data_IF_445782416549
#
_entry.id   IF_445782416549
#
_cell.length_a   1.000
_cell.length_b   1.000
_cell.length_c   1.000
_cell.angle_alpha   90.00
_cell.angle_beta   90.00
_cell.angle_gamma   90.00
#
_symmetry.space_group_name_H-M   'P 1'
#
loop_
_entity.id
_entity.type
_entity.pdbx_description
1 polymer ?
#
# COMPACT_ATOMS: atom_id res chain seq x y z
N UNK A 1 12.07 -26.12 -70.70
CA UNK A 1 12.15 -27.53 -70.48
C UNK A 1 12.02 -28.44 -69.02
N UNK A 2 10.33 -29.56 -69.23
CA UNK A 2 10.13 -29.71 -68.08
C UNK A 2 10.51 -31.50 -67.99
N UNK A 3 10.46 -31.81 -66.57
CA UNK A 3 10.84 -33.45 -66.49
C UNK A 3 10.48 -33.42 -65.00
N UNK A 4 9.28 -33.79 -64.61
CA UNK A 4 8.12 -34.63 -64.83
C UNK A 4 8.48 -36.20 -64.26
N UNK A 5 7.46 -37.06 -63.21
CA UNK A 5 7.48 -38.50 -62.64
C UNK A 5 8.67 -38.57 -61.80
N UNK A 6 7.67 -39.41 -60.59
CA UNK A 6 7.18 -40.99 -60.14
C UNK A 6 6.79 -41.04 -58.93
N UNK A 7 5.79 -40.97 -58.01
CA UNK A 7 4.62 -41.82 -57.75
C UNK A 7 4.94 -43.06 -56.91
N UNK A 8 3.91 -43.00 -55.87
CA UNK A 8 3.15 -43.63 -55.17
C UNK A 8 3.84 -45.12 -54.53
N UNK A 9 2.96 -45.26 -52.83
CA UNK A 9 2.14 -45.99 -52.49
C UNK A 9 1.96 -45.91 -51.03
N UNK A 10 0.69 -45.53 -50.52
CA UNK A 10 -0.69 -46.57 -50.42
C UNK A 10 -0.09 -47.85 -49.68
N UNK A 11 -1.05 -47.71 -48.68
CA UNK A 11 -1.29 -49.02 -47.58
C UNK A 11 -1.77 -48.17 -46.36
N UNK A 12 -3.42 -48.06 -46.13
CA UNK A 12 -5.05 -49.02 -45.98
C UNK A 12 -4.59 -49.54 -44.40
N UNK A 13 -5.04 -48.57 -43.67
CA UNK A 13 -6.79 -49.04 -43.61
C UNK A 13 -6.73 -49.98 -42.38
N UNK A 14 -6.99 -49.75 -40.93
CA UNK A 14 -8.81 -50.83 -40.30
C UNK A 14 -8.55 -49.92 -39.55
N UNK A 15 -9.91 -49.70 -39.21
CA UNK A 15 -10.89 -49.40 -38.25
C UNK A 15 -10.73 -50.62 -37.15
N UNK A 16 -11.25 -50.41 -35.89
CA UNK A 16 -11.91 -51.63 -35.07
C UNK A 16 -12.51 -50.56 -33.98
N UNK A 17 -13.73 -50.57 -33.68
CA UNK A 17 -14.82 -49.81 -32.58
C UNK A 17 -14.78 -51.15 -31.96
N UNK A 18 -14.74 -50.60 -30.16
CA UNK A 18 -15.10 -51.35 -29.06
C UNK A 18 -15.86 -50.08 -28.28
N UNK A 19 -17.01 -50.20 -28.81
CA UNK A 19 -17.78 -49.29 -27.78
C UNK A 19 -18.88 -50.40 -26.84
N UNK A 20 -18.12 -50.38 -25.13
CA UNK A 20 -18.80 -51.03 -24.36
C UNK A 20 -19.15 -50.00 -23.14
N UNK A 21 -20.41 -49.36 -22.82
CA UNK A 21 -21.28 -50.34 -22.50
C UNK A 21 -21.83 -50.45 -21.23
N UNK A 22 -21.81 -49.58 -20.39
CA UNK A 22 -22.14 -49.67 -18.69
C UNK A 22 -23.22 -48.60 -18.47
N UNK A 23 -24.59 -48.88 -18.69
CA UNK A 23 -25.94 -48.48 -17.88
C UNK A 23 -25.16 -48.73 -16.20
N UNK A 24 -25.21 -47.30 -15.58
CA UNK A 24 -25.54 -47.36 -14.33
C UNK A 24 -26.57 -46.26 -14.11
N UNK A 25 -27.38 -46.51 -13.23
CA UNK A 25 -28.76 -46.28 -12.88
C UNK A 25 -28.52 -45.10 -12.12
N UNK A 26 -29.50 -43.95 -13.02
CA UNK A 26 -29.81 -42.79 -12.43
C UNK A 26 -30.86 -43.02 -11.29
N UNK A 27 -30.22 -42.93 -10.06
CA UNK A 27 -30.75 -42.67 -8.68
C UNK A 27 -30.65 -41.14 -8.20
N UNK A 28 -32.10 -40.63 -8.13
CA UNK A 28 -32.22 -39.47 -8.18
C UNK A 28 -31.71 -38.83 -6.81
N UNK A 29 -31.33 -37.83 -7.05
CA UNK A 29 -31.23 -36.82 -5.90
C UNK A 29 -32.19 -36.44 -4.81
N UNK A 30 -32.83 -37.00 -4.43
CA UNK A 30 -33.84 -36.55 -3.43
C UNK A 30 -32.75 -35.91 -2.22
N UNK A 31 -33.50 -34.42 -2.30
CA UNK A 31 -32.72 -33.65 -1.01
C UNK A 31 -32.89 -34.55 -0.16
N UNK A 32 -32.18 -34.63 0.32
CA UNK A 32 -31.76 -34.76 1.74
C UNK A 32 -31.56 -33.21 2.98
N UNK A 33 -32.46 -32.80 3.33
CA UNK A 33 -32.64 -31.82 4.51
C UNK A 33 -31.39 -32.08 5.54
N UNK A 34 -30.17 -31.85 5.30
CA UNK A 34 -29.10 -32.31 6.15
C UNK A 34 -29.62 -31.71 7.04
N UNK A 35 -30.68 -31.72 8.11
CA UNK A 35 -30.83 -31.44 9.11
C UNK A 35 -29.65 -31.32 9.92
N UNK A 36 -28.98 -29.74 10.03
CA UNK A 36 -27.99 -29.42 11.03
C UNK A 36 -28.27 -29.37 12.07
N UNK A 37 -27.32 -30.22 12.62
CA UNK A 37 -27.74 -30.76 14.02
C UNK A 37 -26.95 -29.95 14.43
N UNK A 38 -27.66 -28.35 15.19
CA UNK A 38 -27.26 -27.60 16.35
C UNK A 38 -25.95 -28.44 17.50
N UNK A 39 -24.57 -27.96 17.28
CA UNK A 39 -24.07 -28.70 18.49
C UNK A 39 -24.95 -27.91 19.56
N UNK A 40 -24.73 -28.82 21.13
CA UNK A 40 -25.42 -28.83 22.42
C UNK A 40 -24.61 -27.10 22.62
N UNK A 41 -25.11 -26.02 23.04
CA UNK A 41 -24.41 -25.08 24.23
C UNK A 41 -23.76 -25.60 25.14
N UNK A 42 -22.50 -24.93 25.24
CA UNK A 42 -20.87 -25.31 26.07
C UNK A 42 -22.31 -24.91 27.39
N UNK A 43 -22.01 -25.80 28.19
CA UNK A 43 -22.15 -25.91 29.69
C UNK A 43 -20.97 -25.31 30.22
N UNK A 44 -20.59 -23.73 30.92
CA UNK A 44 -19.77 -23.57 31.31
C UNK A 44 -19.79 -23.64 33.12
N UNK A 45 -18.66 -23.83 33.56
CA UNK A 45 -18.71 -24.40 34.95
C UNK A 45 -18.28 -22.88 35.99
N UNK A 46 -18.75 -22.44 36.84
CA UNK A 46 -18.84 -21.19 37.26
C UNK A 46 -17.48 -21.29 37.82
N UNK A 47 -17.01 -22.43 38.80
CA UNK A 47 -15.82 -22.14 39.04
C UNK A 47 -14.53 -22.45 38.27
N UNK A 48 -14.36 -21.97 36.95
CA UNK A 48 -14.00 -22.09 36.53
C UNK A 48 -14.05 -20.67 35.31
N UNK A 49 -15.44 -19.89 35.27
CA UNK A 49 -15.33 -18.43 34.59
C UNK A 49 -14.96 -17.67 35.62
N UNK A 50 -15.52 -17.50 36.40
CA UNK A 50 -15.41 -16.50 37.77
C UNK A 50 -13.73 -16.07 37.65
N UNK A 51 -12.63 -16.94 37.45
CA UNK A 51 -11.37 -16.56 37.89
C UNK A 51 -10.73 -16.10 36.61
N UNK A 52 -11.47 -15.97 35.50
CA UNK A 52 -11.26 -15.10 34.27
C UNK A 52 -11.58 -13.93 33.85
N UNK A 53 -13.18 -13.92 33.96
CA UNK A 53 -14.29 -13.11 34.12
C UNK A 53 -14.48 -12.64 34.95
N UNK A 54 -14.52 -11.05 35.77
CA UNK A 54 -15.46 -10.57 36.43
C UNK A 54 -16.87 -10.65 36.12
N UNK A 55 -17.08 -10.67 37.30
CA UNK A 55 -18.46 -10.71 38.28
C UNK A 55 -18.89 -9.63 37.79
N UNK A 56 -18.57 -8.66 38.14
CA UNK A 56 -19.20 -6.84 37.65
C UNK A 56 -17.74 -6.12 36.90
N UNK A 57 -17.98 -5.97 36.31
CA UNK A 57 -17.58 -4.76 35.04
C UNK A 57 -17.07 -3.50 35.95
N UNK A 58 -17.21 -2.85 37.25
CA UNK A 58 -17.12 -1.95 38.06
C UNK A 58 -15.44 -2.71 38.93
N UNK A 59 -15.81 -3.65 39.06
CA UNK A 59 -14.50 -4.38 39.72
C UNK A 59 -13.24 -4.54 38.48
N UNK A 60 -13.25 -4.47 37.24
CA UNK A 60 -12.80 -4.35 36.49
C UNK A 60 -11.49 -2.95 36.25
N UNK A 61 -11.78 -2.18 36.63
CA UNK A 61 -12.00 -0.95 36.80
C UNK A 61 -10.86 -0.34 37.90
N UNK A 62 -10.00 -0.48 37.81
CA UNK A 62 -8.63 0.18 38.93
C UNK A 62 -8.31 1.55 38.86
N UNK A 63 -9.15 2.61 39.90
CA UNK A 63 -8.48 4.01 39.71
C UNK A 63 -9.57 5.01 39.51
N UNK A 64 -9.58 6.20 40.24
CA UNK A 64 -10.66 7.03 39.83
C UNK A 64 -11.06 7.65 38.69
N UNK A 65 -12.14 7.45 38.45
CA UNK A 65 -13.20 7.85 36.84
C UNK A 65 -12.61 9.03 36.74
N UNK A 66 -12.07 9.41 35.65
CA UNK A 66 -11.40 11.05 35.44
C UNK A 66 -13.09 11.51 35.07
N UNK A 67 -12.76 12.65 35.13
CA UNK A 67 -14.17 13.83 35.12
C UNK A 67 -13.64 14.40 34.18
N UNK A 68 -14.43 15.25 33.33
CA UNK A 68 -14.52 16.15 32.19
C UNK A 68 -13.69 16.98 32.51
N UNK A 69 -13.65 17.77 33.50
CA UNK A 69 -12.71 18.19 34.19
C UNK A 69 -10.65 18.28 34.08
N UNK A 70 -11.06 17.35 34.51
CA UNK A 70 -9.28 16.71 34.36
C UNK A 70 -9.23 16.35 33.38
N UNK A 71 -9.94 15.57 32.05
CA UNK A 71 -9.73 15.99 30.65
C UNK A 71 -9.58 17.40 29.75
N UNK A 72 -10.30 18.17 30.31
CA UNK A 72 -10.05 19.84 29.56
C UNK A 72 -8.45 20.21 30.15
N UNK A 73 -8.31 19.88 31.24
CA UNK A 73 -7.02 20.24 32.09
C UNK A 73 -5.89 19.80 31.37
N UNK A 74 -6.17 18.49 30.89
CA UNK A 74 -4.81 17.84 30.13
C UNK A 74 -4.97 18.01 29.26
N UNK A 75 -5.90 18.37 28.20
CA UNK A 75 -5.97 18.87 26.70
C UNK A 75 -5.43 20.48 26.43
N UNK A 76 -5.90 21.30 27.71
CA UNK A 76 -5.02 22.52 27.45
C UNK A 76 -3.81 22.56 28.23
N UNK A 77 -3.44 21.49 28.99
CA UNK A 77 -1.89 21.40 28.86
C UNK A 77 -1.03 20.70 27.70
N UNK A 78 -1.57 19.95 27.12
CA UNK A 78 -1.15 19.78 25.91
C UNK A 78 -0.93 20.52 24.65
N UNK A 79 -2.30 21.67 24.71
CA UNK A 79 -2.45 22.36 23.63
C UNK A 79 -1.55 23.80 24.41
N UNK A 80 -1.22 23.66 25.29
CA UNK A 80 -0.02 25.06 25.67
C UNK A 80 1.08 23.92 25.33
N UNK A 81 1.91 23.02 25.51
CA UNK A 81 2.62 22.64 24.89
C UNK A 81 3.30 22.51 23.39
N UNK A 82 2.07 21.93 22.35
CA UNK A 82 2.55 22.35 21.52
C UNK A 82 2.36 23.62 20.69
N UNK A 83 1.59 24.80 21.73
CA UNK A 83 2.29 26.19 21.42
C UNK A 83 3.57 26.77 20.77
N UNK A 84 4.06 26.21 22.47
CA UNK A 84 5.65 26.27 22.63
C UNK A 84 6.70 26.01 21.46
N UNK A 85 6.28 24.94 21.02
CA UNK A 85 7.26 23.80 20.39
C UNK A 85 7.01 24.99 18.83
N UNK A 86 6.28 25.75 18.16
CA UNK A 86 6.40 26.03 17.16
C UNK A 86 7.22 27.06 16.91
N UNK A 87 7.95 27.22 17.92
CA UNK A 87 8.96 28.52 17.77
C UNK A 87 10.96 28.59 18.12
N UNK A 88 11.03 27.33 18.09
CA UNK A 88 12.55 26.86 17.60
C UNK A 88 12.55 25.91 16.21
N UNK A 89 12.68 26.38 15.30
CA UNK A 89 13.61 26.52 14.12
C UNK A 89 14.92 26.39 13.71
N UNK A 90 15.48 25.04 14.74
CA UNK A 90 16.32 25.02 14.18
C UNK A 90 17.52 23.72 14.05
N UNK A 91 17.47 22.92 12.89
CA UNK A 91 18.12 21.46 12.86
C UNK A 91 17.99 20.24 13.50
N UNK A 92 15.93 20.24 13.23
CA UNK A 92 15.74 18.27 13.40
C UNK A 92 14.53 18.43 12.42
N UNK A 93 15.01 19.00 11.37
CA UNK A 93 14.13 18.99 10.35
C UNK A 93 13.39 17.98 9.23
N UNK A 94 14.06 16.70 9.43
CA UNK A 94 14.01 15.39 8.99
C UNK A 94 12.48 14.80 9.38
N UNK A 95 12.75 14.11 10.55
CA UNK A 95 11.94 13.48 11.34
C UNK A 95 10.37 13.55 11.10
N UNK A 96 10.31 14.88 11.98
CA UNK A 96 9.25 16.09 11.90
C UNK A 96 8.34 15.91 10.82
N UNK A 97 9.08 16.02 9.09
CA UNK A 97 8.40 16.44 8.28
C UNK A 97 7.15 15.13 7.87
N UNK A 98 7.95 14.38 7.76
CA UNK A 98 6.82 12.76 7.39
C UNK A 98 5.69 13.05 8.09
N UNK A 99 5.52 13.51 9.25
CA UNK A 99 4.40 13.18 10.67
C UNK A 99 3.41 14.41 10.19
N UNK A 100 3.62 15.42 9.57
CA UNK A 100 2.70 16.04 9.58
C UNK A 100 1.97 15.92 7.48
N UNK A 101 2.57 14.96 6.94
CA UNK A 101 2.08 14.94 5.56
C UNK A 101 1.37 13.49 5.44
N UNK A 102 1.86 12.47 6.32
CA UNK A 102 0.93 10.98 6.46
C UNK A 102 0.92 10.55 7.99
N UNK A 103 -0.12 10.10 8.40
CA UNK A 103 0.15 9.22 9.43
C UNK A 103 0.40 7.68 9.36
N UNK A 104 0.98 7.02 10.55
CA UNK A 104 1.21 5.80 10.49
C UNK A 104 0.02 4.89 9.45
N UNK A 105 -0.82 4.90 10.84
CA UNK A 105 -1.87 4.28 9.33
C UNK A 105 -1.82 4.01 7.89
N UNK A 106 -2.03 5.05 7.63
CA UNK A 106 -2.18 5.16 5.90
C UNK A 106 -0.66 4.61 5.12
N UNK A 107 0.53 4.84 6.16
CA UNK A 107 1.70 4.08 5.54
C UNK A 107 1.44 2.92 5.83
N UNK A 108 1.09 1.87 6.76
CA UNK A 108 1.10 0.62 6.82
C UNK A 108 0.01 0.64 5.68
N UNK A 109 -1.02 0.87 5.94
CA UNK A 109 -2.26 0.01 5.04
C UNK A 109 -1.64 0.36 3.45
N UNK A 110 -1.16 1.45 3.15
CA UNK A 110 -0.72 1.51 1.55
C UNK A 110 0.95 1.04 1.76
N UNK A 111 1.58 0.03 2.25
CA UNK A 111 2.57 -0.87 2.26
C UNK A 111 2.06 -2.31 2.15
N UNK A 112 0.87 -2.84 2.76
CA UNK A 112 -0.01 -3.95 2.59
C UNK A 112 -0.97 -3.54 1.05
N UNK A 113 -1.34 -2.77 0.72
CA UNK A 113 -1.70 -2.71 -0.62
C UNK A 113 -0.98 -2.92 -2.31
N UNK A 114 0.30 -2.06 -1.46
CA UNK A 114 1.16 -2.11 -2.60
C UNK A 114 1.92 -3.82 -2.73
N UNK A 115 2.31 -4.50 -1.56
CA UNK A 115 2.80 -5.13 -1.69
C UNK A 115 1.83 -6.61 -2.08
N UNK A 116 0.12 -5.97 -2.32
CA UNK A 116 -0.50 -7.51 -2.68
C UNK A 116 -0.51 -7.17 -4.37
N UNK A 117 -0.48 -5.58 -4.87
CA UNK A 117 -0.48 -5.38 -6.28
C UNK A 117 0.74 -6.26 -6.99
N UNK A 118 1.97 -5.85 -5.98
CA UNK A 118 3.69 -6.76 -6.25
C UNK A 118 3.49 -8.28 -6.30
N UNK A 119 2.85 -8.95 -5.14
CA UNK A 119 2.69 -9.98 -5.07
C UNK A 119 1.58 -10.36 -6.18
N UNK A 120 0.96 -10.23 -7.01
CA UNK A 120 0.23 -10.17 -7.89
C UNK A 120 0.54 -10.15 -9.42
N UNK A 121 1.90 -8.79 -9.53
CA UNK A 121 2.59 -9.37 -10.75
C UNK A 121 3.82 -10.01 -11.17
N UNK A 122 3.62 -10.75 -9.87
CA UNK A 122 4.89 -12.08 -9.84
C UNK A 122 4.06 -13.11 -10.44
N UNK A 123 3.94 -13.48 -10.93
CA UNK A 123 3.27 -14.92 -11.49
C UNK A 123 4.51 -16.21 -11.99
N UNK A 124 4.40 -15.95 -13.32
CA UNK A 124 5.33 -16.85 -13.94
C UNK A 124 6.12 -16.45 -15.19
N UNK A 125 7.30 -16.70 -15.37
CA UNK A 125 8.39 -16.15 -15.81
C UNK A 125 8.44 -15.54 -16.94
N UNK A 126 6.95 -16.38 -18.19
CA UNK A 126 6.79 -15.65 -19.31
C UNK A 126 6.12 -14.26 -19.09
N UNK A 127 5.11 -14.20 -18.09
CA UNK A 127 4.28 -12.97 -17.74
C UNK A 127 4.68 -12.18 -17.28
N UNK A 128 6.19 -12.19 -16.79
CA UNK A 128 7.16 -11.41 -15.93
C UNK A 128 7.40 -10.48 -17.04
N UNK A 129 8.62 -11.68 -17.84
CA UNK A 129 9.03 -10.91 -19.00
C UNK A 129 8.22 -9.97 -20.11
N UNK A 130 7.31 -10.41 -20.30
CA UNK A 130 5.92 -9.95 -21.09
C UNK A 130 5.29 -8.60 -21.22
N UNK A 131 5.60 -8.35 -19.20
CA UNK A 131 5.49 -6.97 -19.06
C UNK A 131 5.42 -6.51 -18.26
N UNK A 132 5.19 -7.99 -16.74
CA UNK A 132 5.29 -8.00 -15.68
C UNK A 132 6.07 -7.20 -15.02
N UNK A 133 7.18 -6.99 -15.55
CA UNK A 133 8.71 -6.39 -14.92
C UNK A 133 8.32 -4.88 -14.54
N UNK A 134 7.47 -4.11 -15.34
CA UNK A 134 7.17 -2.62 -15.13
C UNK A 134 6.36 -2.68 -14.37
N UNK A 135 5.13 -3.46 -13.97
CA UNK A 135 4.33 -3.41 -12.34
C UNK A 135 5.17 -3.81 -11.59
N UNK A 136 6.42 -4.41 -11.57
CA UNK A 136 7.12 -5.13 -10.21
C UNK A 136 8.03 -3.70 -10.10
N UNK A 137 8.62 -2.98 -11.18
CA UNK A 137 9.09 -1.69 -10.91
C UNK A 137 8.17 -0.74 -10.49
N UNK A 138 7.30 -0.52 -10.35
CA UNK A 138 6.15 0.67 -9.89
C UNK A 138 5.99 0.15 -8.63
N UNK A 139 5.68 -1.22 -8.21
CA UNK A 139 4.60 -1.33 -6.79
C UNK A 139 6.48 -1.37 -5.79
N UNK A 140 7.53 -1.93 -6.53
CA UNK A 140 8.73 -1.93 -5.79
C UNK A 140 9.41 -0.25 -5.41
N UNK A 141 9.24 0.55 -6.53
CA UNK A 141 9.84 1.61 -6.23
C UNK A 141 8.78 2.60 -5.45
N UNK A 142 7.58 2.36 -5.20
CA UNK A 142 6.74 3.14 -4.01
C UNK A 142 6.95 2.08 -3.11
N UNK A 143 7.07 0.71 -2.72
CA UNK A 143 7.41 0.27 -1.24
C UNK A 143 8.67 1.22 -0.76
N UNK A 144 9.98 1.02 -1.83
CA UNK A 144 11.35 1.44 -1.77
C UNK A 144 10.87 3.12 -1.34
N UNK A 145 10.29 3.61 -1.39
CA UNK A 145 10.12 5.29 -0.66
C UNK A 145 9.22 5.26 0.17
N UNK A 146 8.09 4.39 0.41
CA UNK A 146 7.62 4.21 2.04
C UNK A 146 8.07 3.59 3.14
N UNK A 147 9.22 2.78 2.80
CA UNK A 147 10.71 2.74 3.79
C UNK A 147 10.98 3.35 3.69
N UNK A 148 11.78 4.02 2.99
CA UNK A 148 12.58 5.04 3.24
C UNK A 148 11.92 6.31 4.14
N UNK A 149 10.69 6.98 4.00
CA UNK A 149 9.89 7.72 4.82
C UNK A 149 9.99 6.93 6.29
N UNK A 150 9.29 5.93 6.88
CA UNK A 150 9.82 5.21 7.57
C UNK A 150 10.74 5.11 8.33
N UNK A 151 12.02 5.10 7.51
CA UNK A 151 13.22 4.92 8.42
C UNK A 151 13.73 7.04 9.16
N UNK A 152 12.74 7.47 8.69
CA UNK A 152 13.37 8.96 9.18
C UNK A 152 12.02 9.17 10.11
N UNK A 153 10.96 8.73 9.98
CA UNK A 153 9.29 9.17 10.72
C UNK A 153 9.55 9.01 11.94
N UNK A 154 8.96 9.96 12.74
CA UNK A 154 9.32 10.08 14.41
C UNK A 154 8.43 9.20 15.07
N UNK A 155 7.45 8.90 14.54
CA UNK A 155 6.37 8.21 15.26
C UNK A 155 6.64 6.70 15.27
N UNK A 156 5.65 5.65 15.91
CA UNK A 156 5.93 4.65 15.87
C UNK A 156 5.13 3.85 14.29
N UNK A 157 5.84 2.98 13.32
CA UNK A 157 5.35 2.79 12.46
C UNK A 157 5.78 0.94 12.52
N UNK A 158 4.72 -0.03 12.29
CA UNK A 158 5.63 -0.88 11.61
C UNK A 158 6.71 -1.09 11.02
N UNK A 159 7.51 -2.26 10.86
CA UNK A 159 8.27 -2.17 10.52
C UNK A 159 9.56 -1.38 10.25
N UNK A 160 9.45 -0.37 11.36
CA UNK A 160 10.65 0.77 11.63
C UNK A 160 12.00 0.03 11.77
N UNK A 161 11.97 -1.29 13.27
CA UNK A 161 13.32 -1.50 13.19
C UNK A 161 14.04 -2.07 11.25
N UNK A 162 12.89 -2.51 10.49
CA UNK A 162 14.00 -3.31 9.34
C UNK A 162 13.63 -2.47 8.06
N UNK A 163 13.27 -1.15 8.05
CA UNK A 163 12.58 0.15 7.24
C UNK A 163 13.74 0.07 6.34
N UNK A 164 14.92 0.56 6.69
CA UNK A 164 16.41 0.99 6.10
C UNK A 164 16.61 -0.03 4.76
N UNK A 165 16.40 -1.74 5.41
CA UNK A 165 16.80 -3.07 4.87
C UNK A 165 15.79 -2.90 4.08
N UNK A 166 14.23 -2.92 4.17
CA UNK A 166 13.05 -2.94 3.48
C UNK A 166 13.83 -2.24 2.30
N UNK A 167 13.23 -0.58 2.43
CA UNK A 167 14.29 0.06 1.22
C UNK A 167 15.16 -0.38 0.12
N UNK A 168 16.08 -0.60 0.81
CA UNK A 168 17.45 -0.89 -0.34
C UNK A 168 17.21 -2.35 -1.21
N UNK A 169 16.45 -3.21 -0.60
CA UNK A 169 16.88 -4.66 -1.10
C UNK A 169 15.32 -4.25 -2.80
N UNK A 170 14.17 -3.06 -1.70
CA UNK A 170 13.18 -2.88 -2.91
C UNK A 170 13.40 -2.06 -4.00
N UNK A 171 14.44 -0.99 -3.52
CA UNK A 171 14.98 -0.12 -4.24
C UNK A 171 15.65 -0.51 -5.31
N UNK A 172 16.46 -1.57 -4.74
CA UNK A 172 17.96 -2.33 -5.78
C UNK A 172 17.02 -3.01 -7.10
N UNK A 173 15.96 -4.17 -6.11
CA UNK A 173 15.13 -4.99 -7.28
C UNK A 173 14.39 -4.15 -8.29
N UNK A 174 13.67 -2.72 -7.80
CA UNK A 174 12.93 -2.15 -8.64
C UNK A 174 13.93 -1.54 -9.94
N UNK A 175 15.24 -1.04 -9.51
CA UNK A 175 16.19 -1.38 -10.70
C UNK A 175 16.40 -1.91 -11.62
N UNK A 176 16.62 -3.16 -11.16
CA UNK A 176 16.95 -4.00 -11.92
C UNK A 176 15.28 -4.48 -12.40
N UNK A 177 14.73 -4.36 -12.30
CA UNK A 177 13.07 -4.31 -13.23
C UNK A 177 12.69 -3.53 -13.87
N UNK A 178 14.01 -2.57 -14.40
CA UNK A 178 14.54 -1.90 -15.60
C UNK A 178 14.52 -3.04 -16.84
N UNK A 179 14.15 -4.55 -16.85
CA UNK A 179 14.28 -5.67 -18.10
C UNK A 179 13.66 -6.61 -17.48
N UNK A 180 12.82 -7.05 -18.71
CA UNK A 180 11.82 -7.95 -18.29
C UNK A 180 12.57 -9.27 -18.70
N UNK A 181 13.75 -10.24 -17.53
CA UNK A 181 14.55 -11.59 -17.37
C UNK A 181 14.25 -12.35 -16.71
N UNK A 182 14.92 -13.40 -16.43
CA UNK A 182 14.29 -14.31 -15.59
C UNK A 182 15.20 -14.59 -14.29
N UNK A 183 16.61 -13.97 -14.62
CA UNK A 183 17.15 -13.51 -13.37
C UNK A 183 16.75 -12.25 -12.56
N UNK A 184 16.18 -11.26 -13.10
CA UNK A 184 15.27 -10.21 -12.04
C UNK A 184 13.52 -11.24 -11.71
N UNK A 185 13.16 -12.09 -12.55
CA UNK A 185 11.75 -12.74 -12.29
C UNK A 185 12.08 -13.33 -10.61
N UNK A 186 13.14 -13.96 -10.59
CA UNK A 186 13.92 -14.53 -9.49
C UNK A 186 13.91 -14.00 -7.87
N UNK A 187 14.45 -12.84 -8.66
CA UNK A 187 14.92 -11.80 -7.35
C UNK A 187 13.69 -11.07 -7.05
N UNK A 188 12.82 -10.69 -7.52
CA UNK A 188 11.59 -10.54 -7.91
C UNK A 188 10.67 -11.07 -6.21
N UNK A 189 10.58 -12.40 -7.19
CA UNK A 189 10.51 -14.06 -5.89
C UNK A 189 11.03 -13.70 -4.30
N UNK A 190 12.09 -13.72 -4.51
CA UNK A 190 13.01 -13.22 -3.38
C UNK A 190 12.29 -12.12 -2.59
N UNK A 191 12.07 -11.14 -3.29
CA UNK A 191 11.37 -9.87 -2.46
C UNK A 191 10.13 -10.17 -1.86
N UNK A 192 9.67 -10.80 -2.99
CA UNK A 192 8.27 -11.49 -2.44
C UNK A 192 7.91 -12.20 -1.42
N UNK A 193 8.97 -13.00 -0.89
CA UNK A 193 9.25 -13.69 0.38
C UNK A 193 9.66 -12.86 0.91
N UNK A 194 10.48 -11.70 1.12
CA UNK A 194 10.86 -10.95 2.03
C UNK A 194 9.98 -9.97 2.63
N UNK A 195 8.99 -9.53 1.76
CA UNK A 195 8.14 -8.62 2.26
C UNK A 195 6.76 -9.41 2.93
N UNK A 196 6.76 -10.86 2.44
CA UNK A 196 5.94 -11.73 3.47
C UNK A 196 6.07 -11.90 4.53
N UNK A 197 7.69 -12.29 4.82
CA UNK A 197 8.32 -12.19 6.47
C UNK A 197 8.06 -11.01 7.03
N UNK A 198 8.01 -9.61 6.14
CA UNK A 198 8.03 -8.29 7.28
C UNK A 198 6.50 -7.91 7.48
N UNK A 199 6.32 -8.29 7.05
CA UNK A 199 3.90 -8.00 7.31
C UNK A 199 3.78 -9.15 8.00
N UNK A 200 4.56 -10.31 7.91
CA UNK A 200 4.09 -10.90 9.10
C UNK A 200 4.18 -11.06 10.01
N UNK A 201 5.57 -10.40 10.10
CA UNK A 201 6.16 -9.91 11.38
C UNK A 201 7.29 -10.54 12.09
N UNK A 202 7.84 -11.49 10.62
CA UNK A 202 8.85 -12.62 11.09
C UNK A 202 10.10 -11.04 10.99
N UNK A 203 10.25 -10.01 10.34
CA UNK A 203 11.11 -9.37 10.36
C UNK A 203 12.06 -9.86 8.74
N UNK A 204 13.32 -8.77 8.55
CA UNK A 204 13.96 -9.45 7.53
C UNK A 204 15.12 -10.26 7.78
N UNK A 205 16.01 -11.36 7.09
CA UNK A 205 17.13 -11.72 7.31
C UNK A 205 17.97 -11.10 5.92
N UNK A 206 17.72 -10.14 6.01
CA UNK A 206 19.34 -9.58 4.74
C UNK A 206 21.07 -9.86 5.82
N UNK A 207 21.19 -10.08 4.52
CA UNK A 207 22.85 -10.61 5.17
C UNK A 207 23.24 -8.96 5.10
N UNK A 208 23.09 -7.61 5.37
CA UNK A 208 23.79 -6.10 5.22
C UNK A 208 22.50 -5.18 5.63
N UNK A 209 23.23 -5.14 7.00
CA UNK A 209 22.10 -3.80 7.00
C UNK A 209 21.95 -2.59 6.25
N UNK A 210 20.72 -2.30 5.84
CA UNK A 210 20.62 -1.26 5.35
C UNK A 210 21.39 0.28 5.58
N UNK A 211 21.50 0.57 4.33
CA UNK A 211 22.28 2.65 4.38
C UNK A 211 21.60 3.13 5.56
N UNK A 212 22.33 4.02 6.40
CA UNK A 212 22.22 4.38 7.55
C UNK A 212 21.15 6.31 7.05
N UNK A 213 21.72 6.61 5.54
CA UNK A 213 21.11 7.55 5.37
C UNK A 213 19.97 7.15 3.81
N UNK A 214 18.91 8.24 3.24
CA UNK A 214 18.56 7.95 2.22
C UNK A 214 19.09 9.08 1.07
N UNK A 215 19.68 8.07 0.29
CA UNK A 215 19.90 8.42 -1.17
C UNK A 215 18.72 8.27 -2.14
N UNK A 216 18.36 9.58 -2.27
CA UNK A 216 16.94 9.74 -2.79
C UNK A 216 17.12 9.18 -4.36
N UNK A 217 18.23 9.73 -5.22
CA UNK A 217 18.66 9.31 -6.42
C UNK A 217 18.89 7.52 -6.71
N UNK A 218 19.29 7.15 -5.26
CA UNK A 218 19.41 5.46 -5.39
C UNK A 218 17.99 4.60 -4.88
N UNK A 219 16.60 5.53 -4.11
CA UNK A 219 15.66 4.71 -4.01
C UNK A 219 14.59 4.88 -5.46
N UNK A 220 14.31 6.01 -5.95
CA UNK A 220 13.37 5.27 -6.84
C UNK A 220 13.49 6.60 -7.99
N UNK A 221 13.10 6.22 -8.47
CA UNK A 221 12.96 7.64 -10.13
C UNK A 221 11.61 8.10 -9.78
N UNK A 222 11.76 9.38 -10.69
CA UNK A 222 10.60 10.49 -10.80
C UNK A 222 9.39 9.27 -11.89
N UNK A 223 9.77 8.99 -12.59
CA UNK A 223 8.56 8.00 -13.70
C UNK A 223 7.54 7.24 -12.63
N UNK A 224 7.90 6.30 -12.34
CA UNK A 224 7.19 5.26 -11.48
C UNK A 224 5.83 5.84 -10.14
N UNK A 225 6.96 6.94 -9.76
CA UNK A 225 6.11 8.07 -8.67
C UNK A 225 4.77 8.74 -9.40
N UNK A 226 5.27 9.39 -10.04
CA UNK A 226 4.34 9.59 -10.67
C UNK A 226 3.25 8.74 -11.66
N UNK A 227 3.56 8.15 -12.32
CA UNK A 227 2.43 6.69 -12.88
C UNK A 227 1.67 6.38 -11.28
N UNK A 228 2.74 6.57 -9.98
CA UNK A 228 1.57 5.72 -8.74
C UNK A 228 0.98 7.03 -7.95
N UNK A 229 1.27 8.29 -8.36
CA UNK A 229 0.63 9.39 -8.00
C UNK A 229 -0.62 9.60 -8.76
N UNK A 230 -0.34 9.18 -10.62
CA UNK A 230 -2.22 9.33 -11.14
C UNK A 230 -2.72 8.14 -11.04
N UNK A 231 -2.59 7.26 -10.32
CA UNK A 231 -3.40 6.06 -9.38
C UNK A 231 -3.76 6.58 -8.66
N UNK A 232 -3.01 6.93 -7.69
CA UNK A 232 -3.90 7.31 -6.36
C UNK A 232 -4.69 8.95 -6.42
N UNK A 233 -4.77 9.70 -7.36
CA UNK A 233 -5.01 10.68 -7.65
C UNK A 233 -6.74 10.47 -8.54
N UNK A 234 -6.70 8.93 -9.04
CA UNK A 234 -7.84 8.80 -10.00
C UNK A 234 -8.58 8.19 -8.76
N UNK A 235 -8.19 7.54 -8.07
CA UNK A 235 -9.24 6.81 -6.87
C UNK A 235 -9.35 7.85 -5.93
N UNK A 236 -8.74 8.58 -5.70
CA UNK A 236 -9.26 9.84 -4.79
C UNK A 236 -10.27 10.52 -5.32
N UNK A 237 -10.48 10.92 -6.57
CA UNK A 237 -11.39 11.77 -7.48
C UNK A 237 -12.35 10.68 -7.76
N UNK A 238 -12.67 9.76 -7.70
CA UNK A 238 -13.69 8.34 -7.46
C UNK A 238 -14.13 8.82 -6.37
N UNK A 239 -13.48 8.44 -5.54
CA UNK A 239 -14.07 8.47 -3.61
C UNK A 239 -14.53 9.97 -3.37
N UNK A 240 -14.08 10.88 -4.20
CA UNK A 240 -14.59 12.35 -3.38
C UNK A 240 -15.30 12.73 -4.81
N UNK A 241 -16.05 12.43 -5.78
CA UNK A 241 -16.27 12.87 -6.95
C UNK A 241 -17.82 13.56 -6.12
N UNK A 242 -18.60 13.05 -4.82
CA UNK A 242 -19.53 13.88 -4.34
C UNK A 242 -19.17 13.72 -2.59
N UNK A 243 -20.42 14.75 -2.36
CA UNK A 243 -20.30 14.92 -0.42
C UNK A 243 -20.76 13.39 -0.26
N UNK A 244 -21.70 12.80 -0.40
CA UNK A 244 -21.79 11.78 -0.01
C UNK A 244 -20.56 10.14 0.12
N UNK A 245 -20.13 10.52 -1.62
CA UNK A 245 -18.99 9.08 -1.83
C UNK A 245 -17.82 9.98 -0.69
N UNK A 246 -17.69 11.32 -0.65
CA UNK A 246 -16.36 11.56 0.27
C UNK A 246 -16.52 10.78 1.76
N UNK A 247 -18.06 10.81 2.29
CA UNK A 247 -18.40 10.18 3.41
C UNK A 247 -18.16 9.01 4.19
N UNK A 248 -19.08 8.27 2.77
CA UNK A 248 -19.00 6.81 2.55
C UNK A 248 -17.34 5.98 2.96
N UNK A 249 -16.22 7.20 1.78
CA UNK A 249 -14.88 6.87 1.42
C UNK A 249 -13.67 7.71 2.22
N UNK A 250 -14.36 7.93 3.77
CA UNK A 250 -13.38 8.95 4.27
C UNK A 250 -12.10 8.52 4.64
N UNK A 251 -11.97 7.31 4.85
CA UNK A 251 -10.19 6.44 5.37
C UNK A 251 -9.99 6.37 3.70
N UNK A 252 -10.43 6.40 2.74
CA UNK A 252 -9.22 6.04 1.32
C UNK A 252 -9.63 7.30 1.32
N UNK A 253 -10.54 8.28 1.37
CA UNK A 253 -10.36 9.88 0.40
C UNK A 253 -8.88 10.60 1.29
N UNK A 254 -8.94 10.29 2.73
CA UNK A 254 -7.80 10.71 3.44
C UNK A 254 -6.38 9.96 2.95
N UNK A 255 -6.35 9.05 3.11
CA UNK A 255 -4.87 8.34 2.72
C UNK A 255 -4.96 8.47 1.73
N UNK A 256 -5.33 8.28 0.81
CA UNK A 256 -4.90 8.69 -0.73
C UNK A 256 -4.35 10.64 -0.87
N UNK A 257 -5.07 11.32 -0.54
CA UNK A 257 -4.43 12.46 -0.09
C UNK A 257 -3.33 12.74 0.71
N UNK A 258 -3.15 11.81 1.71
CA UNK A 258 -1.93 11.85 3.04
C UNK A 258 -0.85 10.99 1.65
N UNK A 259 -1.08 10.23 0.97
CA UNK A 259 -0.23 9.91 0.02
C UNK A 259 0.46 10.97 -0.97
N UNK A 260 -0.42 11.48 -1.47
CA UNK A 260 0.06 12.65 -2.72
C UNK A 260 0.57 13.83 -2.20
N UNK A 261 0.34 14.27 -0.97
CA UNK A 261 0.74 15.20 0.12
C UNK A 261 2.42 14.38 0.15
N UNK A 262 2.58 13.28 0.58
CA UNK A 262 3.79 12.73 0.74
C UNK A 262 4.84 12.46 -0.35
N UNK A 263 3.97 11.87 -1.70
CA UNK A 263 4.37 11.78 -3.28
C UNK A 263 4.98 13.18 -3.61
N UNK A 264 4.59 14.88 -2.86
CA UNK A 264 4.82 15.86 -3.95
C UNK A 264 6.07 16.12 -2.88
N UNK A 265 6.47 16.09 -1.53
CA UNK A 265 7.64 16.45 -1.06
C UNK A 265 8.70 14.85 -1.45
N UNK A 266 8.34 13.67 -1.49
CA UNK A 266 9.56 13.18 -1.88
C UNK A 266 10.07 13.83 -3.16
N UNK A 267 9.42 14.20 -4.23
CA UNK A 267 10.05 14.33 -5.57
C UNK A 267 10.88 16.16 -5.17
N UNK A 268 10.74 16.43 -4.12
CA UNK A 268 11.74 17.83 -4.10
C UNK A 268 13.05 17.56 -3.10
N UNK A 269 13.17 16.21 -2.84
CA UNK A 269 14.52 15.89 -1.95
C UNK A 269 15.47 15.54 -2.74
N UNK A 270 16.40 15.89 -2.37
CA UNK A 270 18.27 16.11 -3.30
C UNK A 270 17.92 15.03 -3.83
N UNK A 271 18.92 14.86 -5.16
CA UNK A 271 19.04 13.66 -5.69
C UNK A 271 17.84 13.36 -6.41
N UNK A 272 16.36 13.97 -6.58
CA UNK A 272 15.41 13.45 -7.21
C UNK A 272 15.50 14.47 -8.51
N UNK A 273 14.79 14.15 -9.94
CA UNK A 273 15.08 14.98 -11.05
C UNK A 273 14.14 16.20 -10.89
N UNK A 274 14.96 17.13 -11.27
CA UNK A 274 14.75 18.81 -11.40
C UNK A 274 14.54 19.01 -10.07
N UNK A 275 15.02 18.14 -8.63
CA UNK A 275 14.49 18.93 -7.49
C UNK A 275 15.41 20.24 -6.93
N UNK A 276 16.18 20.72 -7.52
CA UNK A 276 16.92 21.55 -7.24
C UNK A 276 16.35 23.12 -7.91
N UNK A 277 15.29 22.97 -9.02
CA UNK A 277 14.67 23.51 -10.07
C UNK A 277 13.57 24.47 -8.67
N UNK A 278 13.63 25.61 -8.52
CA UNK A 278 12.58 26.05 -7.32
C UNK A 278 10.93 26.43 -8.47
N UNK A 279 11.11 26.41 -9.32
CA UNK A 279 9.55 26.64 -9.88
C UNK A 279 9.20 24.76 -9.96
N UNK A 280 9.79 24.01 -10.38
CA UNK A 280 9.30 22.67 -9.91
C UNK A 280 9.46 22.45 -8.46
N UNK A 281 9.80 22.44 -7.43
CA UNK A 281 9.45 22.74 -5.86
C UNK A 281 8.65 23.25 -5.44
N UNK A 282 8.51 24.62 -6.35
CA UNK A 282 6.94 25.07 -5.93
C UNK A 282 5.51 24.61 -6.00
N UNK A 283 5.61 24.16 -7.45
CA UNK A 283 4.75 23.15 -7.86
C UNK A 283 4.31 22.37 -7.17
N UNK A 284 5.37 21.35 -6.79
CA UNK A 284 5.71 19.99 -6.31
C UNK A 284 4.97 20.32 -4.99
N UNK A 285 5.29 21.09 -4.36
CA UNK A 285 4.79 22.01 -2.80
C UNK A 285 3.31 22.40 -2.80
N UNK A 286 2.98 22.99 -4.08
CA UNK A 286 1.53 23.52 -4.13
C UNK A 286 0.56 22.02 -3.91
N UNK A 287 0.95 20.95 -5.21
CA UNK A 287 -0.04 19.79 -4.51
C UNK A 287 0.41 18.98 -3.33
N UNK A 288 1.39 19.30 -2.80
CA UNK A 288 1.36 18.79 -1.58
C UNK A 288 0.31 19.45 -0.50
N UNK A 289 0.72 20.61 -0.47
CA UNK A 289 -0.94 21.61 0.41
C UNK A 289 -1.73 21.27 0.20
N UNK A 290 -2.13 21.42 -1.47
CA UNK A 290 -3.42 21.28 -2.11
C UNK A 290 -4.16 19.49 -1.29
N UNK A 291 -3.52 18.71 -1.51
CA UNK A 291 -3.43 17.40 -0.42
C UNK A 291 -4.18 17.29 0.86
N UNK A 292 -3.37 18.38 1.47
CA UNK A 292 -3.79 18.30 3.48
C UNK A 292 -4.25 19.75 3.34
N UNK A 293 -4.89 19.96 2.57
CA UNK A 293 -6.04 20.71 2.61
C UNK A 293 -7.69 19.14 2.49
N UNK A 294 -7.53 18.59 1.57
CA UNK A 294 -8.03 17.78 1.55
C UNK A 294 -8.58 16.55 3.28
N UNK A 295 -6.85 16.50 3.73
CA UNK A 295 -7.12 15.77 4.81
C UNK A 295 -7.82 16.88 5.95
N UNK A 296 -7.36 17.97 6.03
CA UNK A 296 -8.15 18.76 6.91
C UNK A 296 -9.38 19.17 6.38
N UNK A 297 -10.01 19.04 5.17
CA UNK A 297 -11.89 18.99 5.22
C UNK A 297 -11.80 18.33 5.82
N UNK A 298 -11.56 16.65 5.58
CA UNK A 298 -12.01 15.83 6.61
C UNK A 298 -12.03 16.03 7.69
N UNK A 299 -10.90 16.42 8.58
CA UNK A 299 -11.19 16.55 10.12
C UNK A 299 -12.02 17.85 10.15
N UNK A 300 -12.45 18.51 9.74
CA UNK A 300 -13.45 19.44 9.86
C UNK A 300 -14.93 18.90 9.59
N UNK A 301 -15.05 17.59 9.16
CA UNK A 301 -16.31 17.34 8.13
C UNK A 301 -16.77 18.08 7.38
N UNK A 302 -15.86 19.45 6.58
CA UNK A 302 -16.25 19.84 5.90
C UNK A 302 -16.10 18.86 4.51
N UNK A 303 -17.11 17.97 4.03
CA UNK A 303 -16.88 17.33 2.77
C UNK A 303 -17.30 18.16 1.83
N UNK A 304 -18.14 19.16 1.68
CA UNK A 304 -18.09 20.02 0.58
C UNK A 304 -16.79 20.91 0.05
N UNK A 305 -15.89 20.76 1.15
CA UNK A 305 -14.67 21.74 0.60
C UNK A 305 -13.81 20.26 0.34
N UNK A 306 -13.75 19.13 0.51
CA UNK A 306 -13.07 18.26 0.42
C UNK A 306 -12.88 18.16 -1.43
N UNK A 307 -14.09 17.82 -2.27
CA UNK A 307 -14.34 18.56 -3.46
C UNK A 307 -13.50 19.67 -4.32
N UNK A 308 -13.73 20.75 -3.26
CA UNK A 308 -12.55 21.89 -3.92
C UNK A 308 -11.07 21.43 -3.80
N UNK A 309 -10.80 20.90 -3.02
CA UNK A 309 -9.67 20.84 -2.47
C UNK A 309 -8.57 19.23 -3.60
N UNK A 310 -9.73 18.58 -3.91
CA UNK A 310 -9.20 17.58 -4.64
C UNK A 310 -9.27 18.09 -6.37
N UNK A 311 -9.84 18.76 -6.68
CA UNK A 311 -9.54 20.08 -7.77
C UNK A 311 -8.42 21.01 -7.64
N UNK A 312 -8.03 21.40 -6.69
CA UNK A 312 -6.66 22.42 -6.49
C UNK A 312 -5.53 21.40 -6.96
N UNK A 313 -5.64 19.64 -6.10
CA UNK A 313 -4.47 18.84 -6.87
C UNK A 313 -4.12 18.72 -7.93
N UNK A 314 -5.80 18.76 -8.85
CA UNK A 314 -5.59 18.29 -10.34
C UNK A 314 -5.22 19.34 -11.09
N UNK A 315 -5.43 20.83 -10.58
CA UNK A 315 -4.89 21.77 -11.18
C UNK A 315 -3.29 21.81 -11.07
N UNK A 316 -2.84 21.35 -9.66
CA UNK A 316 -1.30 21.26 -9.82
C UNK A 316 -0.51 20.64 -11.02
N UNK A 317 -1.17 19.23 -10.59
CA UNK A 317 -0.77 18.51 -11.67
C UNK A 317 -0.63 18.68 -13.02
N UNK A 318 -2.02 19.42 -13.29
CA UNK A 318 -1.81 20.25 -14.88
C UNK A 318 -1.13 21.25 -14.99
N UNK A 319 -0.45 22.23 -13.74
CA UNK A 319 0.41 23.09 -13.80
C UNK A 319 2.08 22.68 -14.01
N UNK A 320 1.97 21.55 -13.32
CA UNK A 320 3.39 20.71 -13.77
C UNK A 320 3.90 20.16 -14.79
N UNK A 321 2.58 19.36 -15.14
CA UNK A 321 2.90 18.72 -16.55
C UNK A 321 2.94 19.62 -18.00
N UNK A 322 2.94 20.99 -17.69
CA UNK A 322 2.69 21.97 -18.66
C UNK A 322 4.29 22.13 -18.59
N UNK A 323 4.83 22.16 -17.97
CA UNK A 323 6.34 22.79 -17.87
C UNK A 323 7.42 21.45 -17.64
N UNK A 324 7.17 20.49 -17.01
CA UNK A 324 8.00 19.23 -16.89
C UNK A 324 7.44 17.88 -16.33
N UNK A 325 6.95 17.58 -18.00
CA UNK A 325 6.90 16.40 -18.62
C UNK A 325 7.48 14.86 -18.52
#
# INVERSE_FOLDING_TARGET
MPRQFFVRSRCRVFLLTLVIGSLVAIFGNGSAAAQQQRARPPVFDEGTTSRIFFSDLSSAFRGERPTLSSLQKTDAAAALAQASEADDDSDNSGSQRWNKLISPVSLEDEIKRVKLKFDASITTPGAFNGGGYQEARLHLSVLASLFAVISEYSGDVRWKSDAKTARDITAKTALNCAAGSTPVFNEAQLRKADLQDLVSGAGLSAAKAGEDVNDWSMIADRSPLMEYAELVLDKLSDDSNDTESAKENVDSVRRNAELLALLGEILVQEGMDDSEDDDYRALSRAMTEASRSVVTAIERQDFDAVRGAVGEITQSCSACHEEYR
#
